data_IF_298353847227
#
_entry.id   IF_298353847227
#
_cell.length_a   1.000
_cell.length_b   1.000
_cell.length_c   1.000
_cell.angle_alpha   90.00
_cell.angle_beta   90.00
_cell.angle_gamma   90.00
#
_symmetry.space_group_name_H-M   'P 1'
#
loop_
_entity.id
_entity.type
_entity.pdbx_description
1 polymer ?
#
# COMPACT_ATOMS: atom_id res chain seq x y z
N UNK A 1 -11.24 -8.78 -15.77
CA UNK A 1 -10.55 -7.90 -14.45
C UNK A 1 -11.91 -8.57 -13.64
N UNK A 2 -11.42 -9.22 -12.79
CA UNK A 2 -12.62 -9.55 -11.59
C UNK A 2 -12.61 -8.84 -10.48
N UNK A 3 -13.57 -8.14 -10.19
CA UNK A 3 -13.46 -7.34 -8.95
C UNK A 3 -13.50 -8.47 -8.16
N UNK A 4 -12.36 -8.48 -7.26
CA UNK A 4 -12.52 -8.85 -5.96
C UNK A 4 -13.98 -8.30 -4.76
N UNK A 5 -14.53 -8.99 -4.78
CA UNK A 5 -15.61 -8.46 -4.31
C UNK A 5 -15.51 -9.18 -2.70
N UNK A 6 -14.74 -8.31 -1.65
CA UNK A 6 -14.83 -8.53 -0.24
C UNK A 6 -15.76 -9.13 0.11
N UNK A 7 -15.58 -10.10 1.32
CA UNK A 7 -16.67 -10.85 1.88
C UNK A 7 -17.21 -9.64 2.91
N UNK A 8 -17.11 -8.52 2.92
CA UNK A 8 -17.24 -7.25 4.16
C UNK A 8 -16.42 -6.67 5.21
N UNK A 9 -14.93 -8.42 4.93
CA UNK A 9 -14.12 -8.33 6.17
C UNK A 9 -12.94 -7.77 6.29
N UNK A 10 -12.94 -7.51 4.77
CA UNK A 10 -11.80 -6.42 4.13
C UNK A 10 -11.39 -5.20 4.85
N UNK A 11 -10.50 -4.69 5.56
CA UNK A 11 -9.67 -3.69 6.32
C UNK A 11 -9.26 -2.75 4.88
N UNK A 12 -9.36 -1.56 4.54
CA UNK A 12 -9.10 -0.23 3.73
C UNK A 12 -8.07 0.20 5.18
N UNK A 13 -6.79 0.51 4.53
CA UNK A 13 -5.78 1.42 4.89
C UNK A 13 -5.29 2.58 4.25
N UNK A 14 -5.38 3.78 4.61
CA UNK A 14 -4.87 4.66 3.78
C UNK A 14 -3.86 5.78 5.13
N UNK A 15 -2.62 6.23 4.13
CA UNK A 15 -2.63 7.51 5.26
C UNK A 15 -3.16 8.33 5.88
N UNK A 16 -3.38 9.91 6.53
CA UNK A 16 -4.00 10.76 6.67
C UNK A 16 -3.41 11.77 5.79
N UNK A 17 -2.81 11.60 4.63
CA UNK A 17 -2.41 13.09 3.61
C UNK A 17 -4.23 13.73 3.77
N UNK A 18 -3.88 15.28 3.40
CA UNK A 18 -5.00 15.96 3.41
C UNK A 18 -5.78 15.80 2.50
N UNK A 19 -5.65 15.22 0.80
CA UNK A 19 -7.31 14.76 0.21
C UNK A 19 -7.48 13.62 0.82
N UNK A 20 -6.85 12.82 1.84
CA UNK A 20 -7.60 11.06 1.99
C UNK A 20 -8.43 11.75 3.21
N UNK A 21 -8.32 12.75 3.95
CA UNK A 21 -9.01 13.01 5.46
C UNK A 21 -9.82 14.60 5.12
N UNK A 22 -9.91 14.43 3.51
CA UNK A 22 -11.11 16.13 3.20
C UNK A 22 -12.15 14.99 3.37
N UNK A 23 -13.07 15.65 3.48
CA UNK A 23 -14.42 15.45 3.72
C UNK A 23 -15.16 14.90 2.83
N UNK A 24 -14.73 15.01 1.09
CA UNK A 24 -15.33 14.12 0.33
C UNK A 24 -15.05 12.71 0.43
N UNK A 25 -13.90 12.74 0.46
CA UNK A 25 -13.25 11.04 0.92
C UNK A 25 -13.73 10.56 2.05
N UNK A 26 -13.68 11.38 2.91
CA UNK A 26 -14.44 10.63 4.26
C UNK A 26 -16.10 10.44 4.19
N UNK A 27 -16.90 11.44 3.57
CA UNK A 27 -18.31 10.61 3.04
C UNK A 27 -18.23 9.58 2.33
N UNK A 28 -17.34 9.30 1.02
CA UNK A 28 -17.07 8.36 0.27
C UNK A 28 -17.32 6.73 1.36
N UNK A 29 -16.13 7.03 2.37
CA UNK A 29 -15.78 5.90 2.97
C UNK A 29 -17.27 4.94 3.65
N UNK A 30 -17.73 6.83 4.66
CA UNK A 30 -19.21 5.90 5.21
C UNK A 30 -19.85 5.59 4.49
N UNK A 31 -20.32 6.17 2.93
CA UNK A 31 -21.23 5.14 2.49
C UNK A 31 -20.94 4.25 1.59
N UNK A 32 -19.58 3.68 1.90
CA UNK A 32 -19.57 2.54 1.73
C UNK A 32 -18.86 1.69 2.70
N UNK A 33 -19.45 1.97 3.92
CA UNK A 33 -18.93 0.86 5.31
C UNK A 33 -19.35 -0.32 5.50
N UNK A 34 -20.26 -0.54 4.48
CA UNK A 34 -20.90 -2.43 4.15
C UNK A 34 -19.81 -2.98 3.39
N UNK A 35 -18.99 -2.26 2.25
CA UNK A 35 -18.12 -3.48 1.51
C UNK A 35 -16.59 -3.63 2.11
N UNK A 36 -16.69 -2.71 3.19
CA UNK A 36 -15.21 -2.71 4.11
C UNK A 36 -15.20 -2.19 4.91
N UNK A 37 -14.33 -2.45 6.31
CA UNK A 37 -14.27 -1.56 7.16
C UNK A 37 -12.99 -0.57 7.22
N UNK A 38 -13.06 0.87 7.16
CA UNK A 38 -11.85 1.64 7.18
C UNK A 38 -10.88 1.28 8.45
N UNK A 39 -9.60 0.88 8.44
CA UNK A 39 -8.63 1.07 9.16
C UNK A 39 -8.13 2.23 9.94
N UNK A 40 -7.98 2.78 11.31
CA UNK A 40 -7.62 3.47 11.88
C UNK A 40 -6.24 3.73 11.73
N UNK A 41 -5.60 4.25 10.75
CA UNK A 41 -3.97 4.77 10.49
C UNK A 41 -3.38 6.02 11.93
N UNK A 42 -2.48 5.85 12.70
CA UNK A 42 -2.23 6.65 13.16
C UNK A 42 -1.20 7.81 12.44
N UNK A 43 -1.25 8.85 12.69
CA UNK A 43 -0.76 9.95 11.29
C UNK A 43 0.80 9.83 11.66
N UNK A 44 1.81 9.19 12.31
CA UNK A 44 3.03 9.61 12.55
C UNK A 44 3.67 8.30 11.65
N UNK A 45 3.10 7.36 11.38
CA UNK A 45 3.79 6.21 10.93
C UNK A 45 4.07 5.59 9.94
N UNK A 46 4.53 6.30 8.52
CA UNK A 46 4.91 6.03 7.41
C UNK A 46 5.14 4.61 7.12
N UNK A 47 6.30 4.03 8.07
CA UNK A 47 6.99 3.00 8.02
C UNK A 47 5.96 1.65 8.56
N UNK A 48 4.51 2.03 8.52
CA UNK A 48 3.67 0.84 8.79
C UNK A 48 2.69 0.56 7.64
N UNK A 49 3.21 1.35 5.67
CA UNK A 49 2.43 1.38 5.17
C UNK A 49 3.08 0.26 4.24
N UNK A 50 2.79 -1.01 3.94
CA UNK A 50 3.10 -2.29 2.96
C UNK A 50 3.20 -1.88 1.88
N UNK A 51 2.56 -0.28 1.57
CA UNK A 51 2.23 -0.04 0.04
C UNK A 51 3.61 0.79 -0.23
N UNK A 52 4.53 0.80 0.74
CA UNK A 52 6.13 1.53 0.43
C UNK A 52 7.08 0.18 -0.23
N UNK A 53 6.60 -0.25 0.52
CA UNK A 53 7.35 -2.13 0.51
C UNK A 53 7.39 -2.55 -1.27
N UNK A 54 6.01 -2.20 -2.03
CA UNK A 54 5.73 -2.25 -3.19
C UNK A 54 5.93 -1.51 -3.68
N UNK A 55 5.91 -0.16 -3.74
CA UNK A 55 6.84 0.73 -4.88
C UNK A 55 8.17 1.08 -4.40
N UNK A 56 8.96 0.22 -3.48
CA UNK A 56 10.12 0.37 -3.82
C UNK A 56 10.58 -1.19 -4.61
N UNK A 57 9.87 -1.96 -4.81
CA UNK A 57 9.71 -3.75 -5.59
C UNK A 57 9.87 -2.93 -6.61
N UNK A 58 8.88 -2.17 -7.42
CA UNK A 58 8.50 -1.88 -8.51
C UNK A 58 9.13 -0.87 -9.04
N UNK A 59 9.83 0.20 -8.31
CA UNK A 59 10.97 1.19 -8.45
C UNK A 59 11.95 0.15 -8.72
N UNK A 60 12.52 -0.62 -8.30
CA UNK A 60 13.92 -1.08 -8.65
C UNK A 60 13.82 -2.10 -9.55
N UNK A 61 12.38 -2.88 -10.10
CA UNK A 61 11.43 -3.65 -11.25
C UNK A 61 12.44 -2.91 -12.44
N UNK A 62 11.87 -0.93 -12.41
CA UNK A 62 11.33 -0.18 -13.45
C UNK A 62 13.07 0.19 -13.80
N UNK A 63 13.72 0.23 -12.55
CA UNK A 63 15.82 0.45 -12.74
C UNK A 63 16.37 -0.69 -13.46
N UNK A 64 16.27 -1.95 -13.07
CA UNK A 64 16.47 -3.19 -14.26
C UNK A 64 16.22 -3.63 -15.26
N UNK A 65 14.78 -2.44 -15.67
CA UNK A 65 14.44 -2.71 -16.80
C UNK A 65 15.29 -2.63 -18.20
N UNK A 66 15.69 -3.51 -19.36
CA UNK A 66 16.49 -3.10 -20.61
C UNK A 66 15.23 -3.74 -21.70
N UNK A 67 15.63 -2.60 -22.06
CA UNK A 67 15.91 -1.12 -22.32
C UNK A 67 15.33 -0.50 -21.08
N UNK A 68 15.56 0.79 -20.55
CA UNK A 68 15.10 1.65 -19.68
C UNK A 68 13.40 2.27 -20.44
N UNK A 69 12.59 2.58 -19.57
CA UNK A 69 11.13 3.19 -20.36
C UNK A 69 11.96 4.52 -20.75
N UNK A 70 11.67 5.38 -22.14
CA UNK A 70 11.84 6.23 -22.50
C UNK A 70 10.84 7.29 -22.40
N UNK A 71 9.26 7.03 -22.13
CA UNK A 71 8.09 7.68 -22.34
C UNK A 71 7.16 7.25 -21.09
N UNK A 72 6.76 8.51 -20.57
CA UNK A 72 5.28 8.13 -19.42
C UNK A 72 4.51 6.91 -20.26
N UNK A 73 4.22 6.67 -21.14
CA UNK A 73 3.63 5.58 -21.65
C UNK A 73 4.42 3.80 -21.89
N UNK A 74 5.52 4.25 -21.91
CA UNK A 74 6.25 3.19 -21.77
C UNK A 74 6.66 3.15 -19.94
N UNK A 75 6.65 3.60 -19.06
CA UNK A 75 6.86 3.65 -17.69
C UNK A 75 5.60 3.29 -16.90
N UNK A 76 4.21 3.51 -17.87
CA UNK A 76 3.31 3.21 -17.29
C UNK A 76 2.92 1.41 -17.52
N UNK A 77 3.57 0.94 -18.58
CA UNK A 77 3.58 -0.59 -19.36
C UNK A 77 4.40 -1.35 -18.25
N UNK A 78 5.67 -0.78 -18.22
CA UNK A 78 6.63 -1.55 -17.23
C UNK A 78 5.94 -1.53 -15.81
N UNK A 79 5.45 -0.50 -15.32
CA UNK A 79 4.69 -0.57 -13.97
C UNK A 79 3.70 -1.46 -13.51
N UNK A 80 2.99 -1.93 -14.95
CA UNK A 80 1.67 -2.77 -14.88
C UNK A 80 2.37 -3.83 -14.54
N UNK A 81 3.03 -4.06 -15.83
CA UNK A 81 3.56 -5.76 -16.40
C UNK A 81 4.62 -6.11 -14.70
N UNK A 82 5.30 -5.58 -14.36
CA UNK A 82 5.84 -6.06 -13.24
C UNK A 82 5.00 -5.84 -12.19
N UNK A 83 3.46 -4.59 -11.84
CA UNK A 83 3.08 -5.19 -10.73
C UNK A 83 2.15 -6.36 -11.04
N UNK A 84 2.03 -6.82 -12.32
CA UNK A 84 1.30 -7.96 -12.02
C UNK A 84 2.26 -9.18 -12.04
N UNK A 85 3.61 -9.39 -11.93
CA UNK A 85 4.21 -10.36 -11.99
C UNK A 85 4.72 -10.45 -10.16
N UNK A 86 4.71 -9.51 -9.17
CA UNK A 86 4.40 -9.34 -7.85
C UNK A 86 3.21 -10.74 -7.50
N UNK A 87 4.47 -11.38 -7.27
CA UNK A 87 3.39 -12.94 -6.69
C UNK A 87 2.42 -12.96 -5.20
N UNK A 88 1.56 -13.75 -5.67
CA UNK A 88 0.51 -13.53 -4.26
C UNK A 88 1.68 -14.26 -2.99
N UNK A 89 2.68 -14.89 -3.41
CA UNK A 89 3.31 -15.35 -1.85
C UNK A 89 4.13 -13.93 -0.98
N UNK A 90 4.78 -13.14 -1.85
CA UNK A 90 5.47 -11.92 -2.28
C UNK A 90 4.20 -10.75 -1.19
N UNK A 91 3.09 -10.74 -1.70
CA UNK A 91 1.93 -9.71 -1.22
C UNK A 91 1.57 -10.35 0.37
N UNK A 92 1.41 -11.61 0.53
CA UNK A 92 1.23 -12.32 1.62
C UNK A 92 1.81 -11.80 2.77
N UNK A 93 3.54 -12.05 2.46
CA UNK A 93 4.61 -11.93 3.61
C UNK A 93 4.47 -10.67 3.85
N UNK A 94 3.88 -9.75 3.20
CA UNK A 94 4.02 -8.10 3.36
C UNK A 94 3.03 -8.00 4.28
N UNK A 95 1.93 -8.57 4.39
CA UNK A 95 0.35 -8.24 4.96
C UNK A 95 0.76 -9.14 6.16
N UNK A 96 1.72 -10.77 6.39
CA UNK A 96 2.10 -11.04 7.33
C UNK A 96 3.13 -10.00 8.35
N UNK A 97 3.82 -9.57 8.24
CA UNK A 97 5.25 -8.50 8.86
C UNK A 97 4.48 -7.41 9.13
N UNK A 98 3.05 -6.84 8.88
CA UNK A 98 2.64 -5.91 9.64
C UNK A 98 2.49 -5.94 11.34
N UNK A 99 2.49 -7.05 12.04
CA UNK A 99 3.01 -7.05 13.50
C UNK A 99 4.21 -6.88 13.99
N UNK A 100 4.93 -7.19 12.98
CA UNK A 100 6.62 -6.91 13.36
C UNK A 100 7.00 -5.69 13.02
N UNK A 101 6.18 -4.66 11.97
CA UNK A 101 6.43 -3.05 12.03
C UNK A 101 5.55 -2.26 12.87
N UNK A 102 4.58 -2.69 13.52
CA UNK A 102 4.08 -2.25 14.63
C UNK A 102 5.04 -2.43 15.78
N UNK A 103 5.54 -3.45 16.13
CA UNK A 103 5.97 -3.90 17.02
C UNK A 103 7.38 -3.47 17.19
N UNK A 104 7.95 -2.97 16.34
CA UNK A 104 9.37 -2.68 16.04
C UNK A 104 9.02 -0.72 16.51
N UNK A 105 8.12 -0.35 16.10
CA UNK A 105 7.72 1.43 16.48
C UNK A 105 7.39 1.55 17.56
N UNK A 106 6.85 0.79 18.04
CA UNK A 106 6.25 0.22 19.86
C UNK A 106 7.20 0.31 20.57
N UNK A 107 8.83 -0.39 20.04
CA UNK A 107 9.89 -0.58 20.98
C UNK A 107 10.65 0.75 20.85
N UNK A 108 10.51 1.59 19.85
CA UNK A 108 11.34 2.89 19.62
C UNK A 108 10.58 4.08 20.01
N UNK A 109 9.39 3.58 20.39
CA UNK A 109 8.74 4.74 20.91
C UNK A 109 7.93 5.67 19.76
N UNK A 110 7.85 5.37 19.13
CA UNK A 110 7.58 6.23 17.58
C UNK A 110 8.73 7.16 17.17
N UNK A 111 9.94 6.93 17.76
CA UNK A 111 11.23 6.97 16.96
C UNK A 111 11.12 6.24 15.46
N UNK A 112 12.63 6.42 14.92
CA UNK A 112 12.57 5.98 13.04
C UNK A 112 12.93 4.92 13.70
N UNK A 113 12.13 3.95 12.98
CA UNK A 113 12.60 2.37 13.04
C UNK A 113 13.81 1.78 11.69
N UNK A 114 14.37 0.88 11.45
CA UNK A 114 15.11 0.66 10.71
C UNK A 114 15.30 -0.21 9.38
N UNK A 115 13.43 0.48 9.47
CA UNK A 115 12.62 -0.67 7.99
C UNK A 115 12.52 0.93 7.08
#
# INVERSE_FOLDING_TARGET
MSIVHSDGLGQFQKDNATPHASRVATKWLQEHSSDFRHFHWPPKYPEMNIIEDIRDALLHAVENRSPPPRTPMDLWTVLKDEGCELSPRYLQILVESMPHHVAAILCVRGGPTQY
#
